data_IF_490381059230
#
_entry.id   IF_490381059230
#
_cell.length_a   1.000
_cell.length_b   1.000
_cell.length_c   1.000
_cell.angle_alpha   90.00
_cell.angle_beta   90.00
_cell.angle_gamma   90.00
#
_symmetry.space_group_name_H-M   'P 1'
#
loop_
_entity.id
_entity.type
_entity.pdbx_description
1 polymer ?
#
# COMPACT_ATOMS: atom_id res chain seq x y z
N UNK A 1 -15.51 17.92 2.51
CA UNK A 1 -14.25 16.42 2.62
C UNK A 1 -13.05 17.45 2.39
N UNK A 2 -12.19 17.54 3.17
CA UNK A 2 -10.91 17.97 3.82
C UNK A 2 -9.82 17.78 2.72
N UNK A 3 -9.49 18.46 2.08
CA UNK A 3 -8.23 18.70 1.24
C UNK A 3 -7.07 17.37 1.99
N UNK A 4 -7.17 17.28 2.67
CA UNK A 4 -6.04 16.27 3.66
C UNK A 4 -5.02 15.22 2.84
N UNK A 5 -5.48 14.89 1.87
CA UNK A 5 -4.46 13.91 1.27
C UNK A 5 -4.01 14.26 -0.21
N UNK A 6 -4.29 15.51 -0.56
CA UNK A 6 -2.98 16.03 -1.68
C UNK A 6 -1.84 16.41 -1.24
N UNK A 7 -1.25 15.55 -2.20
CA UNK A 7 0.21 14.87 -1.69
C UNK A 7 0.84 16.43 -2.66
N UNK A 8 1.46 17.34 -1.37
CA UNK A 8 2.09 18.32 -1.54
C UNK A 8 3.18 18.24 -2.66
N UNK A 9 3.69 18.90 -3.67
CA UNK A 9 5.06 19.20 -4.53
C UNK A 9 6.00 19.30 -3.74
N UNK A 10 7.26 18.42 -3.62
CA UNK A 10 8.56 18.61 -3.11
C UNK A 10 9.21 19.72 -3.55
N UNK A 11 9.12 20.79 -2.27
CA UNK A 11 9.87 22.04 -3.48
C UNK A 11 11.00 21.89 -3.76
N UNK A 12 12.12 20.74 -3.38
CA UNK A 12 13.34 20.50 -4.24
C UNK A 12 13.34 19.66 -4.68
N UNK A 13 12.82 18.72 -5.17
CA UNK A 13 12.50 17.73 -6.25
C UNK A 13 12.29 18.36 -7.69
N UNK A 14 12.81 18.12 -7.82
CA UNK A 14 13.30 18.69 -9.69
C UNK A 14 13.10 17.93 -10.57
N UNK A 15 12.42 16.45 -10.37
CA UNK A 15 12.04 15.34 -11.43
C UNK A 15 13.35 14.51 -11.32
N UNK A 16 13.07 13.99 -12.06
CA UNK A 16 14.25 12.52 -12.46
C UNK A 16 14.48 12.90 -13.59
N UNK A 17 15.89 13.16 -14.04
CA UNK A 17 16.29 13.24 -15.40
C UNK A 17 16.40 11.53 -16.05
N UNK A 18 15.52 11.50 -17.44
CA UNK A 18 15.66 10.41 -18.09
C UNK A 18 14.80 9.14 -17.96
N UNK A 19 14.40 7.85 -18.25
CA UNK A 19 13.35 7.38 -17.69
C UNK A 19 13.77 6.72 -16.23
N UNK A 20 12.69 6.95 -15.81
CA UNK A 20 11.98 6.32 -14.58
C UNK A 20 11.44 4.91 -14.40
N UNK A 21 12.45 3.61 -13.68
CA UNK A 21 11.31 2.80 -13.36
C UNK A 21 11.00 2.38 -12.67
N UNK A 22 10.04 2.07 -11.83
CA UNK A 22 9.50 1.61 -10.80
C UNK A 22 9.40 0.29 -10.92
N UNK A 23 9.79 -0.32 -9.64
CA UNK A 23 9.96 -1.81 -9.78
C UNK A 23 8.96 -2.44 -8.01
N UNK A 24 8.38 -3.15 -8.14
CA UNK A 24 7.17 -3.96 -7.30
C UNK A 24 7.27 -4.80 -7.03
N UNK A 25 8.11 -5.45 -5.98
CA UNK A 25 8.29 -6.83 -5.61
C UNK A 25 7.14 -7.78 -4.57
N UNK A 26 6.43 -8.38 -5.31
CA UNK A 26 5.01 -8.39 -4.76
C UNK A 26 5.26 -9.58 -3.67
N UNK A 27 5.08 -9.35 -2.19
CA UNK A 27 5.13 -10.34 -1.35
C UNK A 27 6.75 -9.79 -0.50
N UNK A 28 7.34 -8.86 -0.71
CA UNK A 28 8.65 -8.60 -0.18
C UNK A 28 8.57 -7.38 0.67
N UNK A 29 8.58 -8.25 2.06
CA UNK A 29 8.53 -6.90 3.23
C UNK A 29 9.35 -7.10 3.98
N UNK A 30 9.53 -6.49 4.93
CA UNK A 30 10.74 -6.24 5.97
C UNK A 30 9.92 -7.22 7.62
N UNK A 31 10.10 -8.18 7.65
CA UNK A 31 9.90 -9.60 8.44
C UNK A 31 10.64 -9.59 9.52
N UNK A 32 10.60 -9.98 10.64
CA UNK A 32 11.48 -10.49 11.61
C UNK A 32 12.83 -10.82 11.38
N UNK A 33 13.11 -10.99 10.94
CA UNK A 33 14.68 -12.05 10.46
C UNK A 33 14.97 -13.11 11.79
N UNK A 34 13.77 -14.10 12.10
CA UNK A 34 14.03 -15.13 12.00
C UNK A 34 13.78 -16.55 11.32
N UNK A 35 13.62 -17.55 11.98
CA UNK A 35 13.87 -18.68 11.10
C UNK A 35 12.09 -18.94 10.07
N UNK A 36 11.20 -18.48 10.34
CA UNK A 36 10.15 -17.59 9.62
C UNK A 36 10.21 -16.84 8.07
N UNK A 37 11.11 -16.03 8.79
CA UNK A 37 11.49 -14.97 7.24
C UNK A 37 11.86 -15.53 6.12
N UNK A 38 11.11 -15.67 5.20
CA UNK A 38 11.90 -16.61 3.94
C UNK A 38 12.58 -15.34 3.39
N UNK A 39 12.53 -14.10 2.95
CA UNK A 39 13.40 -13.14 2.30
C UNK A 39 14.29 -13.35 2.96
N UNK A 40 14.38 -12.95 4.54
CA UNK A 40 15.82 -13.11 5.40
C UNK A 40 16.14 -14.73 5.37
N UNK A 41 16.42 -15.67 5.05
CA UNK A 41 16.69 -16.83 4.74
C UNK A 41 17.05 -16.88 3.65
N UNK A 42 16.56 -16.21 2.54
CA UNK A 42 17.02 -16.29 1.33
C UNK A 42 18.68 -15.74 1.03
N UNK A 43 19.09 -14.88 1.26
CA UNK A 43 20.23 -14.01 1.57
C UNK A 43 20.55 -12.82 1.08
N UNK A 44 19.40 -12.39 0.92
CA UNK A 44 18.47 -11.36 -0.57
C UNK A 44 20.02 -10.24 -0.57
N UNK A 45 21.32 -10.43 -1.00
CA UNK A 45 22.38 -9.55 -0.65
C UNK A 45 22.46 -7.96 -1.36
N UNK A 46 22.16 -8.46 -3.17
CA UNK A 46 21.64 -7.18 -3.37
C UNK A 46 20.73 -6.78 -3.28
N UNK A 47 19.52 -6.74 -2.72
CA UNK A 47 18.55 -6.39 -1.60
C UNK A 47 19.12 -4.95 -1.00
N UNK A 48 20.00 -5.91 -0.16
CA UNK A 48 20.40 -5.37 1.29
C UNK A 48 21.52 -4.02 1.04
N UNK A 49 22.34 -4.41 0.34
CA UNK A 49 23.45 -3.27 -0.61
C UNK A 49 22.06 -2.21 -1.16
N UNK A 50 21.52 -2.36 -2.34
CA UNK A 50 20.98 -1.68 -2.51
C UNK A 50 19.74 -0.22 -1.18
N UNK A 51 19.32 -1.15 -0.39
CA UNK A 51 18.37 -0.42 0.64
C UNK A 51 19.87 -0.07 1.50
N UNK A 52 21.45 -0.50 1.61
CA UNK A 52 22.32 0.09 2.69
C UNK A 52 22.52 1.58 1.64
N UNK A 53 22.79 1.21 0.81
CA UNK A 53 23.49 2.52 -0.31
C UNK A 53 22.08 3.61 0.17
N UNK A 54 20.63 2.94 -0.29
CA UNK A 54 19.69 4.74 0.15
C UNK A 54 19.62 4.68 1.17
N UNK A 55 19.59 4.65 2.24
CA UNK A 55 20.07 5.16 3.83
C UNK A 55 21.19 5.81 3.88
N UNK A 56 22.23 5.33 3.39
CA UNK A 56 23.48 5.80 3.33
C UNK A 56 23.51 7.95 2.66
N UNK A 57 22.42 7.80 1.59
CA UNK A 57 22.13 8.97 0.58
C UNK A 57 20.77 9.21 1.49
N UNK A 58 19.87 9.16 2.60
CA UNK A 58 19.02 9.36 3.06
C UNK A 58 17.64 9.12 1.67
N UNK A 59 17.31 8.28 1.38
CA UNK A 59 16.51 8.08 -0.13
C UNK A 59 15.92 6.61 0.41
N UNK A 60 16.00 6.14 1.58
CA UNK A 60 15.40 5.07 2.07
C UNK A 60 14.50 5.30 2.95
N UNK A 61 12.92 4.74 2.84
CA UNK A 61 12.26 4.90 4.07
C UNK A 61 11.20 3.56 4.02
N UNK A 62 10.63 3.55 5.01
CA UNK A 62 9.63 2.14 5.27
C UNK A 62 8.17 2.45 5.48
N UNK A 63 7.66 1.81 4.77
CA UNK A 63 6.04 2.45 4.94
C UNK A 63 5.18 0.70 5.33
N UNK A 64 3.97 1.53 5.36
CA UNK A 64 2.87 0.71 6.02
C UNK A 64 2.11 0.23 5.37
N UNK A 65 2.00 -1.08 4.54
CA UNK A 65 1.46 -1.98 3.44
C UNK A 65 0.21 -2.38 3.53
N UNK A 66 -0.61 -2.29 5.59
CA UNK A 66 -1.61 -2.94 5.60
C UNK A 66 -2.27 -2.34 6.52
N UNK A 67 -3.60 -2.99 6.92
CA UNK A 67 -4.63 -2.20 7.56
C UNK A 67 -5.28 -0.77 7.16
N UNK A 68 -5.55 0.09 8.16
CA UNK A 68 -5.98 1.29 7.88
C UNK A 68 -5.22 2.65 6.64
N UNK A 69 -3.51 1.87 7.06
CA UNK A 69 -2.77 2.74 6.08
C UNK A 69 -3.00 2.06 4.60
N UNK A 70 -4.03 1.46 4.04
CA UNK A 70 -3.85 1.40 2.90
C UNK A 70 -5.46 1.23 2.37
N UNK A 71 -6.05 1.40 3.22
CA UNK A 71 -7.95 1.47 3.03
C UNK A 71 -8.37 0.22 4.32
N UNK A 72 -8.00 -0.72 4.17
CA UNK A 72 -8.27 -1.46 4.99
C UNK A 72 -9.04 -1.45 6.42
N UNK A 73 -10.27 -2.34 6.79
CA UNK A 73 -11.11 -1.74 7.68
C UNK A 73 -10.26 -1.80 9.07
N UNK A 74 -9.49 -2.38 9.35
CA UNK A 74 -8.45 -2.20 10.91
C UNK A 74 -7.05 -2.51 10.87
N UNK A 75 -6.30 -2.05 11.43
CA UNK A 75 -4.58 -2.45 11.68
C UNK A 75 -4.31 -4.00 11.68
N UNK A 76 -5.39 -5.28 12.40
CA UNK A 76 -4.99 -6.30 11.72
C UNK A 76 -5.27 -6.88 10.77
N UNK A 77 -5.72 -6.24 10.07
CA UNK A 77 -5.79 -6.58 8.52
C UNK A 77 -4.50 -6.53 7.89
N UNK A 78 -4.41 -7.51 7.48
CA UNK A 78 -3.43 -8.16 6.38
C UNK A 78 -3.35 -7.27 4.81
N UNK A 79 -2.39 -7.02 4.71
CA UNK A 79 -2.29 -5.86 3.07
C UNK A 79 -2.50 -7.21 2.09
N UNK A 80 -2.51 -6.82 0.82
CA UNK A 80 -2.87 -7.52 -0.51
C UNK A 80 -2.48 -7.03 -1.76
N UNK A 81 -2.34 -8.02 -2.69
CA UNK A 81 -1.54 -6.82 -4.04
C UNK A 81 -2.86 -6.07 -4.78
N UNK A 82 -4.15 -6.53 -4.53
CA UNK A 82 -4.90 -5.32 -5.05
C UNK A 82 -4.87 -3.85 -4.13
N UNK A 83 -5.00 -4.27 -2.90
CA UNK A 83 -4.65 -2.80 -2.01
C UNK A 83 -3.76 -2.25 -2.03
N UNK A 84 -2.45 -2.78 -1.91
CA UNK A 84 -1.46 -2.16 -2.82
C UNK A 84 -1.12 -1.79 -3.87
N UNK A 85 -1.26 -2.19 -4.75
CA UNK A 85 -1.25 -1.37 -5.92
C UNK A 85 -2.44 -0.45 -6.21
N UNK A 86 -3.25 -0.27 -5.69
CA UNK A 86 -4.27 0.54 -5.76
C UNK A 86 -3.97 1.77 -4.60
N UNK A 87 -3.64 1.38 -3.61
CA UNK A 87 -2.42 2.85 -2.79
C UNK A 87 -1.07 3.51 -3.70
N UNK A 88 -0.55 2.75 -4.27
CA UNK A 88 0.51 2.86 -5.02
C UNK A 88 -0.26 3.65 -6.58
N UNK A 89 -0.84 3.21 -6.82
CA UNK A 89 -1.53 3.59 -8.38
C UNK A 89 -2.13 5.03 -7.70
N UNK A 90 -3.16 5.49 -7.13
CA UNK A 90 -4.33 6.38 -7.21
C UNK A 90 -3.36 7.25 -6.37
N UNK A 91 -2.34 7.23 -5.30
CA UNK A 91 -1.79 8.56 -4.45
C UNK A 91 -2.94 9.01 -3.38
N UNK A 92 -3.73 7.76 -3.13
CA UNK A 92 -4.25 8.05 -1.96
C UNK A 92 -5.07 7.13 -1.68
N UNK A 93 -5.88 7.27 0.12
CA UNK A 93 -6.40 6.45 0.72
C UNK A 93 -7.89 5.96 -0.35
N UNK A 94 -7.59 5.26 -0.98
CA UNK A 94 -9.56 4.41 -0.97
C UNK A 94 -9.66 3.47 -0.41
N UNK A 95 -11.26 4.19 -0.52
CA UNK A 95 -12.17 2.67 0.67
C UNK A 95 -12.19 1.28 -0.53
N UNK A 96 -12.01 0.13 0.09
CA UNK A 96 -11.85 -1.02 -1.20
C UNK A 96 -12.79 -1.52 -0.37
N UNK A 97 -13.18 -2.52 -1.77
CA UNK A 97 -14.53 -3.22 -1.87
C UNK A 97 -15.24 -3.86 -0.43
N UNK A 98 -14.49 -4.43 0.62
CA UNK A 98 -14.63 -4.98 1.84
C UNK A 98 -15.24 -3.82 2.91
N UNK A 99 -14.67 -2.42 2.75
CA UNK A 99 -15.01 -1.37 3.35
C UNK A 99 -16.27 -0.87 2.87
N UNK A 100 -16.11 -1.06 1.92
CA UNK A 100 -17.86 -0.20 0.86
C UNK A 100 -18.64 -1.60 1.23
N UNK A 101 -18.78 -2.58 1.31
CA UNK A 101 -19.53 -3.98 1.04
C UNK A 101 -20.25 -3.89 2.66
N UNK A 102 -19.18 -3.72 3.33
CA UNK A 102 -19.18 -3.69 4.72
C UNK A 102 -20.08 -2.49 5.45
N UNK A 103 -19.87 -1.15 4.88
CA UNK A 103 -20.98 -0.22 5.10
C UNK A 103 -22.17 0.18 4.06
N UNK A 104 -22.50 -0.85 3.04
CA UNK A 104 -23.75 -0.72 2.25
C UNK A 104 -24.95 -1.86 3.29
N UNK A 105 -23.98 -2.63 4.08
CA UNK A 105 -24.84 -3.78 4.91
C UNK A 105 -25.17 -2.82 6.02
N UNK A 106 -24.11 -2.35 6.96
CA UNK A 106 -24.71 -1.37 8.05
C UNK A 106 -25.62 -0.45 7.80
N UNK A 107 -25.87 0.00 6.93
CA UNK A 107 -26.59 1.18 6.13
C UNK A 107 -27.74 0.75 5.83
N UNK A 108 -27.81 -0.86 5.40
CA UNK A 108 -28.94 -1.04 4.78
C UNK A 108 -29.31 -0.54 3.50
N UNK A 109 -27.95 -0.03 2.66
CA UNK A 109 -28.18 0.35 1.29
C UNK A 109 -28.25 -0.87 0.17
N UNK A 110 -27.48 -1.40 0.40
CA UNK A 110 -27.63 -2.90 -0.12
C UNK A 110 -28.74 -3.24 -0.45
N UNK A 111 -29.55 -3.50 0.16
CA UNK A 111 -31.13 -4.11 -0.19
C UNK A 111 -31.57 -3.08 -0.75
N UNK A 112 -31.54 -1.72 -0.78
CA UNK A 112 -32.41 -1.07 -1.51
C UNK A 112 -31.38 -1.10 -3.02
N UNK A 113 -30.62 -1.25 -3.77
CA UNK A 113 -29.33 -1.42 -4.85
C UNK A 113 -30.75 -1.98 -5.82
N UNK A 114 -31.01 -1.61 -6.83
CA UNK A 114 -31.52 -2.07 -8.06
C UNK A 114 -31.25 -3.40 -8.77
N UNK A 115 -30.32 -4.04 -8.52
CA UNK A 115 -29.45 -5.14 -8.11
C UNK A 115 -30.09 -5.80 -7.11
N UNK A 116 -30.03 -6.14 -6.02
CA UNK A 116 -30.50 -6.80 -5.10
C UNK A 116 -32.14 -7.17 -5.12
N UNK A 117 -33.00 -6.15 -4.93
CA UNK A 117 -34.07 -5.93 -5.72
C UNK A 117 -35.29 -6.86 -7.11
N UNK A 118 -34.09 -7.81 -7.74
CA UNK A 118 -34.19 -8.54 -8.38
C UNK A 118 -33.14 -9.93 -7.92
N UNK A 119 -33.54 -10.34 -7.28
CA UNK A 119 -33.02 -11.86 -6.55
C UNK A 119 -34.12 -12.45 -5.84
#
# INVERSE_FOLDING_TARGET
MSNEYTLKHLPNYNGSQGPLLTIVLDGYGLGRQDDSDCVHLADPTYMEKLASDAQAKNLYCSLKAHGTAVGLPSDGDMGNSEVGHNALGCGQLVAQGAKLVANCLDDGSLFKSKNFTHI
#
